data_IF_888110751697
#
_entry.id   IF_888110751697
#
_cell.length_a   1.000
_cell.length_b   1.000
_cell.length_c   1.000
_cell.angle_alpha   90.00
_cell.angle_beta   90.00
_cell.angle_gamma   90.00
#
_symmetry.space_group_name_H-M   'P 1'
#
loop_
_entity.id
_entity.type
_entity.pdbx_description
1 polymer ?
#
# COMPACT_ATOMS: atom_id res chain seq x y z
N UNK A 1 -49.37 31.73 -63.99
CA UNK A 1 -48.02 32.06 -64.04
C UNK A 1 -47.54 31.93 -62.58
N UNK A 2 -46.42 31.85 -62.66
CA UNK A 2 -45.38 31.42 -61.69
C UNK A 2 -45.84 30.69 -60.37
N UNK A 3 -45.60 29.67 -59.93
CA UNK A 3 -43.93 29.44 -59.38
C UNK A 3 -44.01 28.89 -57.85
N UNK A 4 -43.89 27.20 -57.12
CA UNK A 4 -43.76 27.40 -56.42
C UNK A 4 -42.16 27.45 -56.02
N UNK A 5 -41.78 27.18 -54.17
CA UNK A 5 -41.26 26.56 -53.58
C UNK A 5 -41.45 27.17 -52.31
N UNK A 6 -41.41 25.68 -51.50
CA UNK A 6 -41.68 25.87 -50.19
C UNK A 6 -40.70 26.05 -49.79
N UNK A 7 -40.89 27.11 -48.07
CA UNK A 7 -39.58 27.39 -47.39
C UNK A 7 -39.21 26.29 -46.54
N UNK A 8 -38.07 25.02 -47.16
CA UNK A 8 -37.40 24.21 -46.23
C UNK A 8 -37.50 25.04 -45.00
N UNK A 9 -37.98 24.06 -43.85
CA UNK A 9 -38.26 23.85 -42.40
C UNK A 9 -36.49 23.25 -42.48
N UNK A 10 -35.29 24.33 -42.27
CA UNK A 10 -34.23 23.66 -41.61
C UNK A 10 -34.32 23.48 -40.18
N UNK A 11 -34.70 22.16 -39.96
CA UNK A 11 -34.60 21.68 -38.79
C UNK A 11 -32.90 21.48 -38.57
N UNK A 12 -32.40 22.37 -38.31
CA UNK A 12 -31.13 21.80 -37.60
C UNK A 12 -31.30 21.21 -35.99
N UNK A 13 -31.01 20.11 -35.92
CA UNK A 13 -31.44 19.08 -35.53
C UNK A 13 -29.88 19.06 -35.08
N UNK A 14 -29.63 19.85 -34.22
CA UNK A 14 -28.31 20.11 -33.50
C UNK A 14 -28.16 18.67 -32.77
N UNK A 15 -27.62 17.83 -33.05
CA UNK A 15 -26.63 16.97 -33.00
C UNK A 15 -26.40 17.33 -31.43
N UNK A 16 -26.71 17.37 -30.01
CA UNK A 16 -26.15 17.57 -28.85
C UNK A 16 -25.34 16.85 -29.21
N UNK A 17 -23.86 16.96 -29.56
CA UNK A 17 -22.63 15.96 -29.15
C UNK A 17 -22.55 15.74 -28.12
N UNK A 18 -23.49 15.69 -27.49
CA UNK A 18 -22.75 15.20 -25.83
C UNK A 18 -21.72 14.14 -25.39
N UNK A 19 -20.59 15.00 -25.44
CA UNK A 19 -19.16 14.36 -25.34
C UNK A 19 -19.56 13.37 -24.56
N UNK A 20 -19.37 12.11 -24.91
CA UNK A 20 -19.51 10.74 -24.70
C UNK A 20 -18.57 10.63 -23.55
N UNK A 21 -18.87 10.95 -22.00
CA UNK A 21 -17.79 11.33 -20.55
C UNK A 21 -17.03 9.71 -21.17
N UNK A 22 -16.04 9.81 -21.81
CA UNK A 22 -15.47 8.37 -21.92
C UNK A 22 -14.68 8.57 -20.17
N UNK A 23 -15.24 7.87 -19.36
CA UNK A 23 -14.88 7.15 -18.13
C UNK A 23 -13.26 6.88 -18.70
N UNK A 24 -12.86 7.06 -18.47
CA UNK A 24 -11.01 6.81 -18.62
C UNK A 24 -10.88 5.71 -17.71
N UNK A 25 -11.03 4.55 -17.85
CA UNK A 25 -10.89 3.47 -16.66
C UNK A 25 -9.14 2.92 -17.14
N UNK A 26 -8.63 3.75 -15.94
CA UNK A 26 -6.97 3.56 -16.06
C UNK A 26 -6.76 2.49 -15.20
N UNK A 27 -5.83 1.87 -15.52
CA UNK A 27 -5.83 0.54 -15.14
C UNK A 27 -4.49 0.68 -14.46
N UNK A 28 -5.07 -0.12 -13.04
CA UNK A 28 -3.78 0.25 -11.67
C UNK A 28 -2.61 -0.23 -12.49
N UNK A 29 -2.09 0.74 -12.05
CA UNK A 29 0.05 0.32 -12.23
C UNK A 29 -0.19 -0.72 -10.94
N UNK A 30 0.86 -2.01 -11.05
CA UNK A 30 1.50 -2.50 -10.19
C UNK A 30 2.69 -2.48 -10.34
N UNK A 31 3.32 -2.89 -9.08
CA UNK A 31 5.00 -2.69 -8.20
C UNK A 31 4.65 -3.93 -7.69
N UNK A 32 5.62 -4.59 -8.47
CA UNK A 32 6.05 -6.35 -7.57
C UNK A 32 7.14 -6.02 -7.06
N UNK A 33 7.17 -6.34 -5.90
CA UNK A 33 8.36 -5.67 -5.36
C UNK A 33 9.57 -6.82 -5.16
N UNK A 34 9.06 -8.23 -5.81
CA UNK A 34 10.45 -8.81 -6.66
C UNK A 34 11.05 -7.81 -7.83
N UNK A 35 10.74 -6.99 -8.40
CA UNK A 35 11.03 -6.69 -9.79
C UNK A 35 12.02 -5.40 -8.90
N UNK A 36 11.64 -4.88 -7.99
CA UNK A 36 12.42 -3.81 -6.90
C UNK A 36 13.31 -4.74 -6.13
N UNK A 37 14.10 -5.80 -6.34
CA UNK A 37 14.97 -6.72 -6.08
C UNK A 37 14.52 -7.16 -4.54
N UNK A 38 13.01 -7.25 -3.80
CA UNK A 38 13.15 -8.09 -2.73
C UNK A 38 13.33 -9.96 -2.92
N UNK A 39 13.52 -10.29 -1.89
CA UNK A 39 13.85 -11.75 -1.90
C UNK A 39 12.55 -12.69 -1.29
N UNK A 40 12.28 -13.69 -1.51
CA UNK A 40 11.18 -14.58 -0.62
C UNK A 40 11.61 -15.72 0.14
N UNK A 41 13.23 -15.10 0.81
CA UNK A 41 14.01 -16.09 1.18
C UNK A 41 13.83 -16.50 2.85
N UNK A 42 13.00 -15.12 3.09
CA UNK A 42 12.89 -14.30 4.89
C UNK A 42 14.41 -14.27 5.61
N UNK A 43 15.84 -14.06 4.75
CA UNK A 43 16.73 -14.05 5.12
C UNK A 43 17.15 -12.60 4.83
N UNK A 44 17.20 -12.28 3.52
CA UNK A 44 17.65 -11.02 2.84
C UNK A 44 16.87 -10.30 3.30
N UNK A 45 17.31 -8.87 3.53
CA UNK A 45 16.70 -7.87 3.86
C UNK A 45 15.96 -7.21 3.17
N UNK A 46 14.64 -7.11 2.60
CA UNK A 46 13.84 -6.79 1.57
C UNK A 46 13.18 -4.98 1.70
N UNK A 47 13.62 -4.70 2.98
CA UNK A 47 13.12 -2.92 3.84
C UNK A 47 13.35 -1.89 2.13
N UNK A 48 14.70 -1.93 2.11
CA UNK A 48 14.77 -1.25 0.71
C UNK A 48 13.65 -1.05 -0.44
N UNK A 49 13.35 -2.60 -1.05
CA UNK A 49 12.45 -3.06 -2.42
C UNK A 49 11.19 -2.19 -1.87
N UNK A 50 10.72 -2.47 -0.64
CA UNK A 50 9.62 -2.25 -0.31
C UNK A 50 9.08 -0.80 -0.15
N UNK A 51 10.13 -0.03 0.38
CA UNK A 51 10.20 1.29 0.44
C UNK A 51 10.23 1.77 -0.72
N UNK A 52 11.07 1.43 -1.83
CA UNK A 52 11.23 1.43 -3.33
C UNK A 52 9.52 1.45 -3.93
N UNK A 53 8.79 0.36 -4.08
CA UNK A 53 7.77 -0.25 -4.44
C UNK A 53 6.81 1.14 -3.84
N UNK A 54 6.87 1.58 -2.66
CA UNK A 54 6.01 2.63 -1.65
C UNK A 54 6.28 4.04 -2.69
N UNK A 55 7.18 4.25 -2.74
CA UNK A 55 7.60 6.03 -3.57
C UNK A 55 7.28 5.74 -4.87
N UNK A 56 7.08 4.66 -5.49
CA UNK A 56 6.79 4.87 -6.88
C UNK A 56 4.61 4.73 -6.76
N UNK A 57 4.35 3.41 -5.95
CA UNK A 57 2.84 3.66 -5.74
C UNK A 57 2.64 5.49 -5.31
N UNK A 58 2.96 5.97 -4.62
CA UNK A 58 3.00 6.90 -3.68
C UNK A 58 2.92 7.88 -4.50
N UNK A 59 3.95 8.44 -5.75
CA UNK A 59 4.03 8.99 -6.86
C UNK A 59 3.42 9.12 -8.30
N UNK A 60 2.54 7.56 -8.19
CA UNK A 60 1.34 7.30 -9.13
C UNK A 60 0.61 8.25 -9.43
N UNK A 61 0.07 8.86 -11.02
CA UNK A 61 -0.69 9.60 -11.15
C UNK A 61 -2.06 8.94 -11.31
N UNK A 62 -1.65 7.61 -11.03
CA UNK A 62 -3.18 6.32 -11.34
C UNK A 62 -3.46 5.77 -9.95
N UNK A 63 -4.57 4.55 -9.55
CA UNK A 63 -4.37 3.92 -8.96
C UNK A 63 -2.98 2.90 -8.75
N UNK A 64 -2.75 2.72 -7.98
CA UNK A 64 -1.48 1.80 -7.61
C UNK A 64 -1.61 0.55 -6.65
N UNK A 65 -1.15 -0.55 -7.20
CA UNK A 65 -1.12 -1.83 -6.41
C UNK A 65 0.51 -1.45 -6.10
N UNK A 66 1.13 -2.09 -4.86
CA UNK A 66 2.32 -3.10 -4.36
C UNK A 66 1.94 -4.57 -4.43
N UNK A 67 2.25 -5.24 -4.91
CA UNK A 67 2.25 -6.55 -5.02
C UNK A 67 3.30 -7.26 -4.34
N UNK A 68 3.14 -8.19 -3.25
CA UNK A 68 3.67 -8.85 -2.59
C UNK A 68 3.44 -10.51 -3.37
N UNK A 69 4.05 -11.05 -3.59
CA UNK A 69 3.97 -12.72 -4.22
C UNK A 69 4.31 -13.58 -2.92
N UNK A 70 3.75 -14.85 -3.04
CA UNK A 70 3.76 -15.93 -2.07
C UNK A 70 5.24 -15.78 -1.44
N UNK A 71 5.58 -16.27 -0.53
CA UNK A 71 7.08 -15.71 -0.26
C UNK A 71 7.43 -15.14 1.44
N UNK A 72 8.01 -15.39 1.92
CA UNK A 72 8.68 -14.96 3.03
C UNK A 72 9.53 -13.63 2.95
N UNK A 73 9.57 -12.88 3.32
CA UNK A 73 9.90 -11.18 2.90
C UNK A 73 10.43 -10.39 4.42
N UNK A 74 11.70 -10.66 4.56
CA UNK A 74 12.53 -9.95 5.92
C UNK A 74 12.35 -8.48 5.63
N UNK A 75 11.59 -7.41 6.87
CA UNK A 75 11.72 -6.21 6.34
C UNK A 75 12.40 -6.05 7.94
N UNK A 76 13.91 -6.11 7.76
CA UNK A 76 14.46 -5.77 8.47
C UNK A 76 14.95 -4.68 9.68
N UNK A 77 14.36 -3.54 9.23
CA UNK A 77 14.82 -2.12 10.00
C UNK A 77 13.19 -2.16 9.80
N UNK A 78 12.96 -0.27 10.53
CA UNK A 78 11.40 0.00 10.18
C UNK A 78 11.49 0.75 8.96
N UNK A 79 10.55 0.23 8.58
CA UNK A 79 9.51 0.83 7.10
C UNK A 79 9.02 1.95 7.12
N UNK A 80 8.94 3.40 7.33
CA UNK A 80 8.10 4.40 7.17
C UNK A 80 7.36 4.65 5.67
N UNK A 81 6.02 4.07 5.54
CA UNK A 81 5.42 4.53 4.48
C UNK A 81 4.39 5.92 4.76
N UNK A 82 5.58 6.74 4.25
CA UNK A 82 4.97 8.27 4.73
C UNK A 82 5.40 8.97 3.47
N UNK A 83 5.02 10.07 3.47
CA UNK A 83 6.02 11.37 3.00
C UNK A 83 4.58 12.02 2.15
N UNK A 84 4.89 13.15 1.35
CA UNK A 84 4.62 13.78 0.18
C UNK A 84 3.48 13.05 -0.42
N UNK A 85 2.56 12.02 -0.38
CA UNK A 85 2.13 11.72 -1.18
C UNK A 85 0.77 12.22 -2.20
N UNK A 86 0.92 11.79 -3.72
CA UNK A 86 0.12 12.58 -4.33
C UNK A 86 -1.24 11.24 -4.99
N UNK A 87 -0.87 10.01 -4.53
CA UNK A 87 -2.07 8.88 -4.94
C UNK A 87 -2.52 8.84 -3.49
N UNK A 88 -3.96 8.79 -3.85
CA UNK A 88 -5.17 8.63 -2.75
C UNK A 88 -5.69 7.17 -2.61
N UNK A 89 -4.98 6.28 -4.01
CA UNK A 89 -5.73 4.78 -4.11
C UNK A 89 -4.51 4.00 -4.23
N UNK A 90 -3.92 3.77 -3.14
CA UNK A 90 -2.93 2.85 -3.23
C UNK A 90 -2.90 1.64 -2.21
N UNK A 91 -2.98 0.32 -2.92
CA UNK A 91 -3.27 -0.72 -2.57
C UNK A 91 -2.10 -1.84 -2.00
N UNK A 92 -2.06 -2.00 -1.17
CA UNK A 92 -0.95 -3.23 -0.70
C UNK A 92 -1.80 -4.62 -0.53
N UNK A 93 -1.02 -5.25 -1.40
CA UNK A 93 -1.62 -6.79 -1.73
C UNK A 93 -1.03 -7.56 -1.47
N UNK A 94 -0.82 -8.61 -0.41
CA UNK A 94 0.10 -9.20 0.47
C UNK A 94 -0.26 -10.91 -0.05
N UNK A 95 0.12 -12.10 -0.63
CA UNK A 95 -0.32 -13.01 -0.81
C UNK A 95 1.03 -13.99 -0.38
N UNK A 96 2.02 -13.12 0.36
CA UNK A 96 3.03 -13.44 1.29
C UNK A 96 3.10 -13.46 2.96
N UNK A 97 4.18 -13.38 2.93
CA UNK A 97 4.29 -12.61 4.59
C UNK A 97 5.91 -12.11 5.19
N UNK A 98 5.40 -10.87 5.61
CA UNK A 98 6.40 -10.18 6.24
C UNK A 98 6.68 -10.31 7.29
N UNK A 99 8.03 -10.84 7.19
CA UNK A 99 8.43 -11.30 8.30
C UNK A 99 9.73 -10.17 9.16
N UNK A 100 9.76 -9.25 10.94
CA UNK A 100 10.38 -8.87 11.62
C UNK A 100 12.06 -9.97 11.29
N UNK A 101 13.12 -8.69 12.17
CA UNK A 101 14.04 -9.50 12.57
C UNK A 101 13.87 -10.67 13.61
N UNK A 102 14.82 -11.53 13.79
CA UNK A 102 14.36 -12.28 14.83
C UNK A 102 14.60 -12.36 16.53
N UNK A 103 16.47 -11.29 15.43
CA UNK A 103 16.72 -10.97 17.51
C UNK A 103 15.67 -9.48 17.63
N UNK A 104 15.26 -9.36 18.34
CA UNK A 104 14.28 -8.18 18.92
C UNK A 104 15.45 -7.08 19.15
N UNK A 105 16.10 -7.04 19.62
CA UNK A 105 17.01 -5.97 19.74
C UNK A 105 17.06 -5.03 18.34
N UNK A 106 16.91 -5.18 17.03
CA UNK A 106 17.00 -4.91 16.11
C UNK A 106 16.15 -3.84 16.04
N UNK A 107 14.54 -3.62 16.50
CA UNK A 107 13.32 -3.49 16.42
C UNK A 107 13.50 -2.75 17.43
N UNK A 108 13.05 -3.17 18.67
CA UNK A 108 12.83 -3.36 20.37
C UNK A 108 13.12 -1.82 20.36
N UNK A 109 13.34 -0.80 20.12
CA UNK A 109 13.07 0.58 20.49
C UNK A 109 12.84 1.20 19.03
N UNK A 110 12.91 0.71 18.05
CA UNK A 110 12.01 1.87 16.81
C UNK A 110 11.18 2.33 17.24
N UNK A 111 10.14 1.79 18.33
CA UNK A 111 8.56 2.22 18.54
C UNK A 111 7.58 1.71 17.19
N UNK A 112 7.85 1.65 15.95
CA UNK A 112 7.00 1.42 14.73
C UNK A 112 8.39 0.41 14.17
N UNK A 113 7.77 -0.54 13.50
CA UNK A 113 8.14 -1.87 12.74
C UNK A 113 8.09 -1.33 11.35
N UNK A 114 6.67 -1.08 10.76
CA UNK A 114 6.02 -0.55 9.97
C UNK A 114 4.98 0.58 10.35
N UNK A 115 5.20 1.47 9.43
CA UNK A 115 4.48 2.43 10.41
C UNK A 115 4.21 3.57 8.90
N UNK A 116 2.91 3.82 8.73
CA UNK A 116 1.79 4.60 8.03
C UNK A 116 1.44 6.10 8.23
N UNK A 117 2.35 7.09 8.07
CA UNK A 117 2.24 7.72 8.41
C UNK A 117 1.91 9.56 7.21
N UNK A 118 0.79 10.06 7.75
CA UNK A 118 0.18 11.01 6.89
C UNK A 118 -0.54 11.19 5.20
N UNK A 119 -0.84 9.84 5.22
CA UNK A 119 -1.50 9.21 3.82
C UNK A 119 -2.71 8.87 3.70
N UNK A 120 -3.28 8.67 2.63
CA UNK A 120 -4.64 9.03 2.43
C UNK A 120 -4.93 8.06 1.38
N UNK A 121 -6.26 6.69 1.89
CA UNK A 121 -6.90 5.81 0.76
C UNK A 121 -5.40 4.66 0.69
N UNK A 122 -5.02 4.56 1.85
CA UNK A 122 -4.11 2.85 1.53
C UNK A 122 -4.84 1.87 2.25
N UNK A 123 -5.09 0.74 1.01
CA UNK A 123 -5.67 -0.05 1.97
C UNK A 123 -4.73 -1.81 1.76
N UNK A 124 -4.87 -2.83 3.25
CA UNK A 124 -3.43 -3.46 3.28
C UNK A 124 -4.54 -4.41 2.73
N UNK A 125 -4.20 -5.84 1.51
CA UNK A 125 -5.11 -6.80 1.46
C UNK A 125 -4.34 -7.63 1.82
N UNK A 126 -4.81 -8.95 2.65
CA UNK A 126 -4.32 -10.24 2.64
C UNK A 126 -2.46 -10.46 3.24
N UNK A 127 -2.33 -11.76 3.84
CA UNK A 127 -1.19 -12.12 3.83
C UNK A 127 -0.55 -12.22 5.12
N UNK A 128 0.70 -12.71 5.93
CA UNK A 128 0.53 -12.37 7.32
C UNK A 128 1.66 -11.70 7.72
N UNK A 129 1.61 -11.34 8.39
CA UNK A 129 2.89 -9.99 9.60
C UNK A 129 3.27 -11.14 10.70
N UNK A 130 4.56 -11.56 10.49
CA UNK A 130 5.40 -12.27 11.67
C UNK A 130 6.55 -11.29 12.50
N UNK A 131 6.09 -10.80 13.71
CA UNK A 131 6.45 -10.45 14.35
C UNK A 131 7.75 -10.46 15.46
N UNK A 132 7.91 -11.96 15.14
CA UNK A 132 9.08 -12.88 15.47
C UNK A 132 9.97 -12.80 17.43
N UNK A 133 8.15 -12.16 17.76
CA UNK A 133 8.08 -11.10 19.12
C UNK A 133 8.77 -12.56 20.56
N UNK A 134 8.27 -13.64 20.13
CA UNK A 134 8.54 -14.66 21.38
C UNK A 134 9.89 -14.71 22.05
N UNK A 135 11.01 -14.33 21.72
CA UNK A 135 12.27 -14.31 22.36
C UNK A 135 11.85 -12.80 22.67
N UNK A 136 11.28 -11.91 23.03
CA UNK A 136 11.14 -10.57 23.75
C UNK A 136 10.02 -10.91 24.61
N UNK A 137 9.26 -11.63 24.48
CA UNK A 137 8.06 -12.42 25.46
C UNK A 137 8.60 -13.23 26.51
N UNK A 138 9.64 -13.82 26.32
CA UNK A 138 10.67 -14.83 27.32
C UNK A 138 11.74 -13.64 27.55
N UNK A 139 12.42 -12.38 27.12
CA UNK A 139 13.00 -11.70 28.01
C UNK A 139 12.24 -11.23 29.21
N UNK A 140 10.99 -10.25 28.47
CA UNK A 140 10.36 -9.99 29.60
C UNK A 140 9.52 -10.73 30.89
N UNK A 141 8.98 -11.80 30.76
CA UNK A 141 8.35 -13.35 31.19
C UNK A 141 9.89 -13.06 32.35
N UNK A 142 11.26 -13.67 31.65
CA UNK A 142 12.23 -13.55 32.89
C UNK A 142 13.16 -12.15 33.95
N UNK A 143 11.79 -11.11 33.69
CA UNK A 143 12.60 -9.99 34.63
C UNK A 143 13.58 -9.48 34.20
N UNK A 144 14.01 -9.45 33.34
CA UNK A 144 15.44 -8.52 33.03
C UNK A 144 14.75 -7.52 32.07
N UNK A 145 15.78 -6.63 31.81
CA UNK A 145 15.34 -5.27 30.87
C UNK A 145 15.67 -5.63 29.66
N UNK A 146 14.38 -5.89 28.66
CA UNK A 146 13.96 -5.74 27.60
C UNK A 146 13.29 -3.98 26.70
N UNK A 147 13.60 -4.55 25.63
CA UNK A 147 13.18 -3.35 24.68
C UNK A 147 11.47 -3.57 24.76
N UNK A 148 11.05 -2.15 24.52
CA UNK A 148 9.05 -2.03 24.29
C UNK A 148 8.87 -3.17 23.39
N UNK A 149 9.61 -3.21 21.97
CA UNK A 149 8.70 -4.06 21.18
C UNK A 149 8.66 -2.94 19.91
N UNK A 150 8.54 -3.50 18.82
CA UNK A 150 8.21 -2.59 17.94
C UNK A 150 6.91 -3.05 17.34
N UNK A 151 5.95 -2.03 17.15
CA UNK A 151 4.52 -2.24 16.56
C UNK A 151 4.19 -1.65 15.10
N UNK A 152 3.31 -2.23 14.63
CA UNK A 152 2.75 -1.75 12.94
C UNK A 152 1.99 -0.70 13.50
N UNK A 153 2.28 0.76 12.97
CA UNK A 153 1.74 1.81 13.53
C UNK A 153 1.27 3.02 12.23
N UNK A 154 0.28 3.28 12.55
CA UNK A 154 -0.65 4.41 11.90
C UNK A 154 -0.77 5.70 12.97
N UNK A 155 -0.23 6.88 11.87
CA UNK A 155 -0.60 8.34 12.79
C UNK A 155 -1.00 9.00 11.15
N UNK A 156 -2.20 9.45 11.61
CA UNK A 156 -3.19 10.05 10.90
C UNK A 156 -2.91 11.64 10.72
N UNK A 157 -3.51 12.28 9.78
CA UNK A 157 -3.88 13.31 8.72
C UNK A 157 -5.36 13.25 8.68
N UNK A 158 -6.36 13.35 9.86
CA UNK A 158 -7.57 14.17 10.03
C UNK A 158 -9.05 13.52 8.99
N UNK A 159 -8.02 12.63 7.76
CA UNK A 159 -9.48 12.28 6.36
C UNK A 159 -9.19 10.98 5.45
N UNK A 160 -9.72 10.63 5.97
CA UNK A 160 -10.31 8.96 4.63
C UNK A 160 -9.84 8.06 5.08
N UNK A 161 -10.56 6.26 5.38
CA UNK A 161 -10.41 5.44 5.00
C UNK A 161 -9.13 4.47 4.11
N UNK A 162 -8.45 4.19 5.56
CA UNK A 162 -7.08 2.93 5.78
C UNK A 162 -8.44 1.83 5.95
N UNK A 163 -7.94 0.75 5.50
CA UNK A 163 -8.55 -0.82 5.52
C UNK A 163 -7.92 -2.16 5.04
N UNK A 164 -7.52 -2.22 6.50
CA UNK A 164 -7.00 -3.84 6.45
C UNK A 164 -7.93 -4.83 6.63
N UNK A 165 -7.88 -5.73 5.17
CA UNK A 165 -8.47 -6.77 5.35
C UNK A 165 -7.73 -8.00 4.87
N UNK A 166 -8.46 -9.24 5.73
CA UNK A 166 -7.64 -10.50 5.47
C UNK A 166 -6.58 -10.93 5.53
N UNK A 167 -5.74 -9.33 6.77
CA UNK A 167 -4.94 -9.43 7.06
C UNK A 167 -4.54 -10.77 8.71
N UNK A 168 -3.22 -11.23 8.68
CA UNK A 168 -3.36 -12.28 10.08
C UNK A 168 -1.84 -11.75 10.73
N UNK A 169 -2.01 -11.30 12.06
CA UNK A 169 -0.98 -10.97 12.52
C UNK A 169 -0.08 -12.38 13.52
N UNK A 170 1.16 -12.62 13.46
CA UNK A 170 1.58 -14.07 14.02
C UNK A 170 2.76 -13.19 14.56
N UNK A 171 3.17 -13.76 16.30
CA UNK A 171 3.99 -13.37 16.95
C UNK A 171 4.24 -11.88 17.31
N UNK A 172 3.55 -11.27 17.64
CA UNK A 172 3.24 -10.09 17.78
C UNK A 172 4.88 -9.43 18.74
N UNK A 173 5.44 -8.50 19.05
CA UNK A 173 6.56 -8.16 19.69
C UNK A 173 5.44 -7.98 21.41
#
# INVERSE_FOLDING_TARGET
MMKSLPVLTFLFTIFFFHPSSSSSSTLPITYNVLNLGAKPDGKTDSTKSFLSAWALACGSAQPATIYVPPGRYLIGRPANFGGRCTNSAITIRIDGMLVAPSNYNVLGNAGNWLLFEGVNGVSIVGGVLDGQGASLWACKASGKTCPDGATVGEEFSNDLSESASNLTCKDGF
#
